data_IF_718516139250
#
_entry.id   IF_718516139250
#
_cell.length_a   1.000
_cell.length_b   1.000
_cell.length_c   1.000
_cell.angle_alpha   90.00
_cell.angle_beta   90.00
_cell.angle_gamma   90.00
#
_symmetry.space_group_name_H-M   'P 1'
#
loop_
_entity.id
_entity.type
_entity.pdbx_description
1 polymer ?
#
# COMPACT_ATOMS: atom_id res chain seq x y z
N UNK A 1 57.03 -4.76 -24.65
CA UNK A 1 55.97 -5.96 -24.73
C UNK A 1 54.82 -5.30 -23.86
N UNK A 2 53.77 -5.05 -24.43
CA UNK A 2 52.94 -4.25 -23.91
C UNK A 2 52.20 -5.32 -23.07
N UNK A 3 51.93 -4.92 -21.70
CA UNK A 3 50.69 -5.51 -20.51
C UNK A 3 49.23 -4.81 -21.20
N UNK A 4 48.50 -5.85 -21.04
CA UNK A 4 47.41 -5.44 -21.94
C UNK A 4 46.39 -5.76 -20.84
N UNK A 5 45.62 -4.74 -19.76
CA UNK A 5 45.10 -4.56 -18.99
C UNK A 5 43.56 -4.44 -19.64
N UNK A 6 42.84 -5.41 -19.82
CA UNK A 6 41.34 -4.95 -20.15
C UNK A 6 40.14 -4.79 -18.91
N UNK A 7 40.18 -3.58 -18.82
CA UNK A 7 39.28 -3.25 -17.27
C UNK A 7 37.92 -2.46 -18.28
N UNK A 8 36.95 -3.82 -18.77
CA UNK A 8 35.85 -2.60 -19.62
C UNK A 8 34.37 -2.99 -18.52
N UNK A 9 33.93 -1.92 -18.25
CA UNK A 9 32.43 -1.07 -18.52
C UNK A 9 31.56 -1.84 -17.97
N UNK A 10 30.88 -1.48 -16.32
CA UNK A 10 30.63 -0.20 -16.06
C UNK A 10 29.09 -0.42 -15.77
N UNK A 11 29.12 -0.22 -14.29
CA UNK A 11 27.83 -0.60 -13.82
C UNK A 11 26.38 0.32 -14.43
N UNK A 12 25.44 -0.67 -14.89
CA UNK A 12 24.17 -0.04 -15.12
C UNK A 12 23.32 1.06 -14.21
N UNK A 13 24.33 2.11 -13.94
CA UNK A 13 23.01 3.05 -13.10
C UNK A 13 21.61 3.15 -13.38
N UNK A 14 20.83 2.20 -12.91
CA UNK A 14 19.23 2.61 -13.08
C UNK A 14 19.19 3.87 -11.86
N UNK A 15 18.49 4.94 -12.69
CA UNK A 15 18.28 6.46 -11.14
C UNK A 15 17.50 5.77 -10.21
N UNK A 16 18.26 5.93 -9.14
CA UNK A 16 17.75 5.19 -7.88
C UNK A 16 16.29 5.75 -7.61
N UNK A 17 15.05 5.99 -8.17
CA UNK A 17 14.16 6.38 -8.09
C UNK A 17 13.81 6.51 -6.54
N UNK A 18 13.81 8.05 -5.49
CA UNK A 18 13.25 7.39 -3.87
C UNK A 18 11.70 7.34 -3.72
N UNK A 19 11.26 6.78 -3.89
CA UNK A 19 9.92 6.53 -3.40
C UNK A 19 8.92 7.43 -2.10
N UNK A 20 8.18 8.30 -3.01
CA UNK A 20 7.05 8.96 -2.30
C UNK A 20 6.44 8.07 -1.15
N UNK A 21 6.31 8.59 -0.01
CA UNK A 21 6.08 8.05 0.88
C UNK A 21 4.43 8.62 1.66
N UNK A 22 3.65 8.52 1.51
CA UNK A 22 1.87 9.08 2.04
C UNK A 22 1.99 8.16 3.24
N UNK A 23 1.57 8.77 4.41
CA UNK A 23 0.75 8.23 5.58
C UNK A 23 -0.45 8.91 5.80
N UNK A 24 -1.25 8.25 6.25
CA UNK A 24 -2.93 8.19 6.36
C UNK A 24 -2.94 7.48 7.77
N UNK A 25 -3.74 8.98 9.32
CA UNK A 25 -3.24 8.22 10.03
C UNK A 25 -5.18 8.10 10.84
N UNK A 26 -5.71 6.96 11.46
CA UNK A 26 -6.99 6.82 12.09
C UNK A 26 -6.83 5.99 13.63
N UNK A 27 -7.98 6.72 13.72
CA UNK A 27 -8.09 6.18 15.49
C UNK A 27 -9.65 5.04 15.27
N UNK A 28 -9.29 3.96 16.20
CA UNK A 28 -9.98 2.69 16.17
C UNK A 28 -10.89 2.75 17.53
N UNK A 29 -11.98 2.82 17.91
CA UNK A 29 -12.63 2.49 18.95
C UNK A 29 -12.52 0.42 19.25
N UNK A 30 -11.26 -0.16 19.77
CA UNK A 30 -11.21 -1.03 19.25
C UNK A 30 -9.73 -1.43 19.77
N UNK A 31 -9.48 -2.33 20.73
CA UNK A 31 -7.87 -2.99 20.94
C UNK A 31 -7.03 -3.52 19.64
N UNK A 32 -5.83 -3.12 19.47
CA UNK A 32 -4.99 -3.72 18.67
C UNK A 32 -5.01 -5.39 17.99
N UNK A 33 -5.80 -6.45 19.10
CA UNK A 33 -5.86 -7.19 18.20
C UNK A 33 -7.51 -6.90 17.92
N UNK A 34 -8.27 -6.41 17.96
CA UNK A 34 -9.43 -6.51 17.04
C UNK A 34 -9.04 -6.02 15.59
N UNK A 35 -8.50 -4.94 15.87
CA UNK A 35 -7.74 -4.45 14.84
C UNK A 35 -6.59 -5.16 13.84
N UNK A 36 -6.17 -6.20 14.57
CA UNK A 36 -5.44 -6.75 13.46
C UNK A 36 -6.05 -8.20 13.47
N UNK A 37 -7.45 -8.83 14.02
CA UNK A 37 -7.91 -9.63 12.86
C UNK A 37 -8.39 -8.88 11.91
N UNK A 38 -9.16 -7.71 12.45
CA UNK A 38 -10.02 -7.09 11.16
C UNK A 38 -9.01 -6.85 9.80
N UNK A 39 -7.48 -6.72 10.42
CA UNK A 39 -7.00 -5.81 9.10
C UNK A 39 -6.70 -7.49 7.91
N UNK A 40 -6.29 -8.53 9.03
CA UNK A 40 -6.26 -9.42 8.19
C UNK A 40 -7.43 -10.02 7.61
N UNK A 41 -8.55 -9.97 8.39
CA UNK A 41 -9.82 -10.57 7.02
C UNK A 41 -10.43 -8.82 6.24
N UNK A 42 -10.08 -8.23 6.35
CA UNK A 42 -10.16 -6.70 5.31
C UNK A 42 -9.14 -6.72 4.19
N UNK A 43 -8.00 -7.24 4.50
CA UNK A 43 -7.44 -8.39 2.84
C UNK A 43 -8.38 -8.68 1.82
N UNK A 44 -9.32 -9.70 2.38
CA UNK A 44 -9.90 -10.99 2.29
C UNK A 44 -11.21 -10.11 1.40
N UNK A 45 -11.93 -9.11 1.67
CA UNK A 45 -13.22 -8.10 1.74
C UNK A 45 -13.22 -7.20 0.83
N UNK A 46 -13.74 -7.35 -0.85
CA UNK A 46 -13.58 -6.02 -1.45
C UNK A 46 -14.31 -4.74 -1.47
N UNK A 47 -14.43 -4.40 -0.43
CA UNK A 47 -15.47 -2.51 -0.64
C UNK A 47 -15.31 -2.06 -1.67
N UNK A 48 -16.31 -1.35 -2.43
CA UNK A 48 -16.05 -0.85 -3.34
C UNK A 48 -15.83 0.82 -3.09
N UNK A 49 -14.85 1.85 -3.67
CA UNK A 49 -14.83 2.78 -3.40
C UNK A 49 -15.77 3.49 -3.91
N UNK A 50 -15.72 4.83 -3.16
CA UNK A 50 -17.31 6.11 -3.38
C UNK A 50 -16.86 6.66 -4.99
N UNK A 51 -17.86 6.38 -5.77
CA UNK A 51 -18.15 7.13 -6.91
C UNK A 51 -16.76 7.94 -7.52
N UNK A 52 -16.53 9.11 -6.81
CA UNK A 52 -15.53 10.31 -6.98
C UNK A 52 -14.30 9.58 -7.38
N UNK A 53 -14.27 8.32 -6.50
CA UNK A 53 -12.54 7.93 -6.11
C UNK A 53 -12.53 7.32 -7.50
N UNK A 54 -13.64 6.59 -8.13
CA UNK A 54 -13.63 5.64 -8.74
C UNK A 54 -12.79 6.18 -10.41
N UNK A 55 -12.78 7.21 -10.73
CA UNK A 55 -12.07 7.97 -11.83
C UNK A 55 -10.88 7.48 -11.69
N UNK A 56 -9.88 8.17 -9.96
CA UNK A 56 -8.36 7.45 -10.10
C UNK A 56 -8.26 6.65 -9.38
N UNK A 57 -9.22 5.15 -8.83
CA UNK A 57 -8.78 4.08 -8.28
C UNK A 57 -9.46 3.22 -9.26
N UNK A 58 -8.67 1.97 -9.27
CA UNK A 58 -9.30 1.04 -9.88
C UNK A 58 -10.12 0.20 -8.89
N UNK A 59 -11.92 -0.70 -9.60
CA UNK A 59 -12.48 -0.78 -8.70
C UNK A 59 -12.14 -2.56 -8.67
N UNK A 60 -11.87 -3.06 -7.20
CA UNK A 60 -11.48 -4.36 -6.86
C UNK A 60 -12.73 -5.03 -7.04
N UNK A 61 -12.16 -6.53 -7.46
CA UNK A 61 -13.34 -7.75 -7.73
C UNK A 61 -13.08 -8.64 -6.50
N UNK A 62 -11.93 -8.95 -6.35
CA UNK A 62 -11.62 -9.96 -5.39
C UNK A 62 -9.98 -9.87 -5.16
N UNK A 63 -9.55 -10.49 -4.33
CA UNK A 63 -8.46 -10.84 -3.44
C UNK A 63 -8.24 -12.43 -3.26
N UNK A 64 -7.21 -12.95 -4.16
CA UNK A 64 -6.25 -14.44 -4.14
C UNK A 64 -5.23 -14.47 -3.23
N UNK A 65 -5.47 -15.83 -2.06
CA UNK A 65 -3.84 -15.72 -1.61
C UNK A 65 -4.72 -15.52 0.01
N UNK A 66 -3.76 -15.82 0.90
CA UNK A 66 -4.05 -15.69 2.27
C UNK A 66 -2.50 -15.30 3.18
N UNK A 67 -2.70 -14.02 4.10
CA UNK A 67 -1.43 -13.84 4.52
C UNK A 67 -1.59 -14.45 5.85
N UNK A 68 -0.23 -15.23 5.87
CA UNK A 68 0.34 -16.37 7.05
C UNK A 68 1.21 -16.11 7.52
N UNK A 69 2.39 -15.90 6.58
CA UNK A 69 3.93 -15.33 6.76
C UNK A 69 4.61 -14.58 6.22
N UNK A 70 5.69 -13.79 6.34
CA UNK A 70 6.30 -13.49 5.80
C UNK A 70 6.82 -13.92 4.20
N UNK A 71 6.67 -12.91 3.22
CA UNK A 71 6.89 -14.05 1.93
C UNK A 71 5.65 -14.30 1.12
N UNK A 72 4.65 -14.68 1.62
CA UNK A 72 3.36 -14.58 1.16
C UNK A 72 3.17 -13.68 0.51
N UNK A 73 2.21 -14.12 -0.95
CA UNK A 73 1.86 -13.17 -1.93
C UNK A 73 0.14 -13.11 -2.03
N UNK A 74 -0.52 -11.89 -2.35
CA UNK A 74 -1.47 -11.38 -2.32
C UNK A 74 -1.87 -11.10 -3.92
N UNK A 75 -2.78 -11.72 -4.35
CA UNK A 75 -3.26 -11.24 -6.20
C UNK A 75 -4.58 -10.21 -5.32
N UNK A 76 -4.32 -9.19 -5.83
CA UNK A 76 -5.51 -8.10 -5.32
C UNK A 76 -6.08 -8.10 -7.26
N UNK A 77 -7.45 -8.40 -7.85
CA UNK A 77 -7.54 -8.26 -9.19
C UNK A 77 -8.95 -7.34 -8.80
N UNK A 78 -8.70 -6.30 -9.77
CA UNK A 78 -9.26 -4.95 -9.94
C UNK A 78 -9.88 -5.22 -11.80
N UNK A 79 -11.05 -4.54 -11.71
CA UNK A 79 -11.89 -3.62 -12.91
C UNK A 79 -10.53 -3.07 -13.88
N UNK A 80 -9.88 -4.21 -14.92
CA UNK A 80 -8.64 -3.12 -15.64
C UNK A 80 -7.48 -3.94 -15.27
N UNK A 81 -7.21 -5.16 -14.39
CA UNK A 81 -5.37 -5.67 -14.20
C UNK A 81 -5.79 -6.26 -12.50
N UNK A 82 -4.46 -6.14 -12.06
CA UNK A 82 -4.02 -6.76 -10.96
C UNK A 82 -2.77 -5.99 -10.33
N UNK A 83 -2.76 -6.37 -8.87
CA UNK A 83 -1.50 -6.29 -7.87
C UNK A 83 -1.65 -7.31 -7.33
N UNK A 84 -0.14 -7.32 -7.42
CA UNK A 84 0.30 -8.86 -6.34
C UNK A 84 1.60 -7.97 -5.27
N UNK A 85 0.94 -7.98 -4.02
CA UNK A 85 1.27 -7.41 -2.74
C UNK A 85 2.14 -8.54 -2.25
N UNK A 86 3.17 -8.84 -1.40
CA UNK A 86 4.02 -9.40 -1.40
C UNK A 86 4.51 -8.81 0.09
N UNK A 87 4.21 -9.84 1.33
CA UNK A 87 4.78 -9.73 2.54
C UNK A 87 5.80 -9.66 2.68
N UNK A 88 6.52 -8.72 3.53
CA UNK A 88 7.68 -8.07 3.82
C UNK A 88 8.11 -8.03 5.59
N UNK A 89 7.33 -8.25 6.11
CA UNK A 89 7.34 -7.98 7.97
C UNK A 89 6.25 -8.28 8.16
N UNK A 90 5.96 -8.95 9.30
CA UNK A 90 4.51 -9.20 10.20
C UNK A 90 5.71 -9.05 11.47
N UNK A 91 4.78 -8.01 12.28
CA UNK A 91 4.78 -8.03 14.11
C UNK A 91 3.22 -8.10 14.32
N UNK A 92 2.85 -9.27 15.03
CA UNK A 92 1.76 -9.61 15.27
C UNK A 92 0.98 -8.18 15.93
N UNK A 93 -0.18 -7.48 15.95
CA UNK A 93 -0.48 -6.64 16.84
C UNK A 93 0.21 -5.40 16.48
N UNK A 94 1.30 -4.93 15.78
CA UNK A 94 1.94 -4.00 15.42
C UNK A 94 1.76 -3.61 14.83
N UNK A 95 2.75 -4.51 13.40
CA UNK A 95 2.82 -4.17 12.06
C UNK A 95 2.69 -5.04 11.17
N UNK A 96 1.93 -4.56 9.76
CA UNK A 96 2.03 -5.60 8.93
C UNK A 96 2.58 -4.78 7.50
N UNK A 97 3.65 -5.10 6.97
CA UNK A 97 4.17 -4.50 5.66
C UNK A 97 4.31 -5.42 4.67
N UNK A 98 4.27 -4.78 3.53
CA UNK A 98 4.31 -5.32 1.97
C UNK A 98 5.03 -4.58 1.12
N UNK A 99 5.76 -4.93 0.16
CA UNK A 99 5.81 -4.43 -1.16
C UNK A 99 4.87 -4.97 -2.18
N UNK A 100 4.64 -4.30 -3.45
CA UNK A 100 4.47 -4.42 -4.59
C UNK A 100 5.23 -4.86 -5.69
N UNK A 101 4.89 -6.37 -5.70
CA UNK A 101 5.84 -7.15 -6.53
C UNK A 101 5.18 -7.16 -7.87
N UNK A 102 4.37 -6.86 -8.09
CA UNK A 102 3.88 -6.67 -9.19
C UNK A 102 2.23 -5.84 -9.31
N UNK A 103 2.35 -5.06 -10.53
CA UNK A 103 1.03 -3.78 -11.09
C UNK A 103 0.82 -4.07 -12.26
N UNK A 104 0.05 -4.52 -12.93
CA UNK A 104 -0.77 -5.02 -14.14
C UNK A 104 -2.11 -3.67 -14.28
N UNK A 105 -2.17 -2.61 -13.63
CA UNK A 105 -2.62 -1.47 -13.31
C UNK A 105 -2.86 -0.09 -13.37
N UNK A 106 -3.63 0.91 -14.18
CA UNK A 106 -3.15 2.54 -13.73
C UNK A 106 -3.85 3.03 -12.25
N UNK A 107 -2.54 3.23 -11.63
CA UNK A 107 -3.11 4.20 -10.08
C UNK A 107 -2.83 5.49 -10.22
N UNK A 108 -3.88 6.30 -10.30
CA UNK A 108 -3.82 7.75 -10.38
C UNK A 108 -3.64 8.29 -11.60
N UNK A 109 -3.42 7.47 -12.77
CA UNK A 109 -3.00 7.80 -13.83
C UNK A 109 -1.73 7.24 -14.03
N UNK A 110 -0.50 6.67 -13.60
CA UNK A 110 0.34 6.32 -13.63
C UNK A 110 1.64 6.37 -12.57
N UNK A 111 1.20 6.08 -11.13
CA UNK A 111 1.57 5.90 -10.08
C UNK A 111 2.01 4.48 -10.44
N UNK A 112 3.21 4.23 -9.91
CA UNK A 112 3.90 2.97 -9.52
C UNK A 112 3.70 2.86 -8.07
N UNK A 113 2.96 1.96 -7.51
CA UNK A 113 3.06 1.36 -6.14
C UNK A 113 4.34 0.54 -6.16
N UNK A 114 5.27 0.90 -4.88
CA UNK A 114 6.27 0.39 -4.57
C UNK A 114 6.02 -0.82 -2.93
N UNK A 115 4.82 -0.22 -2.65
CA UNK A 115 4.26 -1.05 -0.98
C UNK A 115 4.01 0.06 -0.75
N UNK A 116 3.57 -0.43 0.79
CA UNK A 116 2.59 -0.02 2.06
C UNK A 116 3.11 -0.88 3.39
N UNK A 117 2.90 -0.18 4.45
CA UNK A 117 2.60 -0.75 5.88
C UNK A 117 1.17 0.14 6.71
N UNK A 118 0.64 -1.08 7.64
CA UNK A 118 0.22 -0.71 8.52
C UNK A 118 0.89 -0.31 9.90
N UNK A 119 0.82 0.23 10.72
CA UNK A 119 1.20 0.32 12.33
C UNK A 119 0.16 0.53 12.90
N UNK A 120 -0.13 -0.05 13.78
CA UNK A 120 -0.86 -0.36 14.76
C UNK A 120 -0.35 0.23 15.76
N UNK A 121 -0.99 1.46 16.51
CA UNK A 121 -0.15 2.03 18.29
C UNK A 121 -1.40 1.83 19.11
N UNK A 122 -1.72 1.45 20.41
CA UNK A 122 -2.62 0.98 21.46
C UNK A 122 -2.21 2.54 21.83
N UNK A 123 -3.45 2.94 22.47
CA UNK A 123 -3.46 4.18 23.27
C UNK A 123 -3.95 3.63 24.68
N UNK A 124 -3.99 4.66 25.60
CA UNK A 124 -4.22 4.79 26.92
C UNK A 124 -5.63 4.17 27.49
N UNK A 125 -6.80 4.52 26.47
CA UNK A 125 -8.31 4.22 26.83
C UNK A 125 -8.58 2.58 25.73
N UNK A 126 -7.77 2.40 25.29
CA UNK A 126 -7.77 0.66 24.86
C UNK A 126 -8.23 0.88 23.25
N UNK A 127 -8.06 2.04 22.75
CA UNK A 127 -7.87 2.58 21.43
C UNK A 127 -7.37 2.06 20.38
N UNK A 128 -6.88 2.15 19.34
CA UNK A 128 -5.98 2.09 18.24
C UNK A 128 -5.60 2.97 17.35
N UNK A 129 -4.77 3.41 17.00
CA UNK A 129 -4.23 4.21 16.15
C UNK A 129 -3.48 3.43 15.19
N UNK A 130 -4.38 3.27 13.56
CA UNK A 130 -3.52 2.93 12.49
C UNK A 130 -3.08 3.83 12.01
N UNK A 131 -1.62 3.89 11.48
CA UNK A 131 -1.00 4.47 10.17
C UNK A 131 -0.78 3.72 9.06
N UNK A 132 -1.99 3.61 8.00
CA UNK A 132 -1.43 3.73 6.69
C UNK A 132 -0.45 4.14 5.81
N UNK A 133 0.73 3.82 5.57
CA UNK A 133 1.50 4.09 4.92
C UNK A 133 1.17 2.99 3.11
N UNK A 134 1.56 4.67 2.39
CA UNK A 134 1.69 3.74 0.90
C UNK A 134 3.13 4.67 0.02
N UNK A 135 3.87 4.06 -0.33
CA UNK A 135 5.14 4.57 -0.67
C UNK A 135 4.76 4.07 -2.79
N UNK A 136 5.38 4.70 -3.27
CA UNK A 136 5.13 4.84 -4.76
C UNK A 136 6.23 6.07 -5.45
N UNK A 137 6.17 5.36 -7.01
CA UNK A 137 7.00 6.56 -7.59
C UNK A 137 6.05 6.87 -8.65
N UNK A 138 6.63 8.26 -9.55
CA UNK A 138 5.24 9.21 -10.48
C UNK A 138 6.42 9.70 -11.68
N UNK A 139 6.36 9.09 -12.86
CA UNK A 139 7.13 9.81 -13.77
C UNK A 139 6.30 11.01 -13.91
N UNK A 140 5.23 11.21 -13.73
CA UNK A 140 4.59 12.63 -13.99
C UNK A 140 5.27 14.38 -13.53
N UNK A 141 5.50 14.88 -14.93
CA UNK A 141 6.01 15.93 -14.34
C UNK A 141 5.12 16.79 -15.19
N UNK A 142 5.22 18.73 -13.98
CA UNK A 142 5.94 18.96 -13.20
C UNK A 142 5.66 18.41 -11.96
N UNK A 143 6.57 17.99 -11.28
CA UNK A 143 6.21 17.58 -9.79
C UNK A 143 5.63 18.80 -8.32
N UNK A 144 5.86 19.59 -8.41
CA UNK A 144 5.26 20.70 -7.63
C UNK A 144 3.63 20.76 -8.09
N UNK A 145 3.35 20.34 -9.66
CA UNK A 145 1.82 20.13 -9.22
C UNK A 145 0.84 18.56 -8.69
N UNK A 146 1.78 17.75 -9.59
CA UNK A 146 1.57 16.39 -9.49
C UNK A 146 1.34 15.79 -8.13
N UNK A 147 2.32 16.11 -7.62
CA UNK A 147 2.93 15.64 -6.28
C UNK A 147 1.59 15.70 -5.25
N UNK A 148 0.99 17.44 -4.90
CA UNK A 148 -0.15 17.78 -4.16
C UNK A 148 -1.08 16.63 -4.71
N UNK A 149 -1.87 16.93 -5.63
CA UNK A 149 -2.55 15.51 -6.27
C UNK A 149 -2.76 14.20 -6.27
N UNK A 150 -1.04 13.89 -6.65
CA UNK A 150 -1.12 12.29 -5.99
C UNK A 150 -1.12 11.73 -4.57
N UNK A 151 -0.95 12.78 -3.93
CA UNK A 151 -0.69 13.11 -2.27
C UNK A 151 -2.61 12.88 -1.87
N UNK A 152 -3.20 13.66 -2.23
CA UNK A 152 -4.58 14.12 -2.12
C UNK A 152 -5.36 12.92 -2.22
N UNK A 153 -4.92 12.17 -3.81
CA UNK A 153 -5.42 10.73 -4.30
C UNK A 153 -5.48 9.55 -2.80
N UNK A 154 -4.13 9.71 -2.68
CA UNK A 154 -3.37 8.51 -1.76
C UNK A 154 -4.61 8.74 -0.42
N UNK A 155 -4.19 10.07 0.02
CA UNK A 155 -5.08 10.10 1.71
C UNK A 155 -6.30 10.02 1.35
N UNK A 156 -7.45 10.11 0.04
CA UNK A 156 -8.92 9.73 -0.02
C UNK A 156 -8.74 8.44 -0.34
N UNK A 157 -7.96 7.69 -0.52
CA UNK A 157 -7.87 6.12 -0.81
C UNK A 157 -8.02 5.97 0.96
N UNK A 158 -7.21 6.21 1.19
CA UNK A 158 -6.39 5.35 2.95
C UNK A 158 -7.77 6.10 3.41
N UNK A 159 -7.99 7.04 3.87
CA UNK A 159 -9.49 7.59 4.21
C UNK A 159 -10.48 6.24 3.53
N UNK A 160 -11.07 6.47 2.68
CA UNK A 160 -11.85 5.43 2.56
C UNK A 160 -11.87 4.35 2.78
N UNK A 161 -10.51 3.35 2.56
CA UNK A 161 -9.94 1.60 3.69
C UNK A 161 -10.20 1.80 5.03
N UNK A 162 -9.55 2.70 5.62
CA UNK A 162 -9.61 3.34 6.73
C UNK A 162 -10.98 3.64 7.94
N UNK A 163 -11.88 4.15 7.11
CA UNK A 163 -13.53 4.10 7.05
C UNK A 163 -14.09 3.24 6.95
N UNK A 164 -14.09 2.14 6.38
CA UNK A 164 -14.62 1.05 5.67
C UNK A 164 -13.96 -0.31 6.83
N UNK A 165 -12.93 -0.04 6.75
CA UNK A 165 -12.20 -1.11 7.85
C UNK A 165 -12.82 -0.61 9.58
N UNK A 166 -12.78 0.71 10.01
CA UNK A 166 -12.97 0.82 10.69
C UNK A 166 -15.15 0.31 10.98
N UNK A 167 -15.91 0.99 10.30
CA UNK A 167 -16.96 0.43 10.32
C UNK A 167 -17.09 -0.79 10.42
N UNK A 168 -16.60 -1.44 9.99
CA UNK A 168 -16.99 -3.25 10.28
C UNK A 168 -16.50 -3.73 11.40
N UNK A 169 -15.11 -2.88 12.12
CA UNK A 169 -14.57 -3.67 13.44
C UNK A 169 -15.33 -3.18 14.26
N UNK A 170 -16.14 -1.86 14.64
CA UNK A 170 -16.77 -1.41 15.33
C UNK A 170 -18.30 -1.91 15.58
N UNK A 171 -18.50 -2.56 14.60
CA UNK A 171 -19.70 -2.95 14.31
C UNK A 171 -19.80 -4.48 14.61
N UNK A 172 -18.95 -5.34 15.08
CA UNK A 172 -19.14 -6.28 16.28
C UNK A 172 -19.25 -6.22 17.58
#
# INVERSE_FOLDING_TARGET
MKATIANELDESTVPVTIPISVVTRMMFAASPAQVWQGLVFYEEIPERPPLHLRLLLPVPIGTEGRISKVGDEVNCLYEGGHLVKRVTRIEHEELYAFEVAEQALSVAGGMRLSGGRYALRELADGRTEVALETRYVSARWPRWFWKPLEGLVCHSFHRCLLSSMRRQIESQ
#
